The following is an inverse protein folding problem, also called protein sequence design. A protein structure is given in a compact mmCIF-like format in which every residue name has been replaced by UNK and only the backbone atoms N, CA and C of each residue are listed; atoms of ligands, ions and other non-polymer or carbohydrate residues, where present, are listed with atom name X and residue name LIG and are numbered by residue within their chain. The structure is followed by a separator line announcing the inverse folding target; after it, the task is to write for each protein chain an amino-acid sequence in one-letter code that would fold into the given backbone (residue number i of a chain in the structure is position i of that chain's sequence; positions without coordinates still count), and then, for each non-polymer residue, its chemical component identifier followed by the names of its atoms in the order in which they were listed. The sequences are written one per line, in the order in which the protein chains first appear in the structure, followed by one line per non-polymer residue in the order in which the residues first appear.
data_IF_113348306422
#
_entry.id   IF_113348306422
#
_cell.length_a   1.000
_cell.length_b   1.000
_cell.length_c   1.000
_cell.angle_alpha   90.00
_cell.angle_beta   90.00
_cell.angle_gamma   90.00
#
_symmetry.space_group_name_H-M   'P 1'
#
loop_
_entity.id
_entity.type
_entity.pdbx_description
1 polymer ?
#
# COMPACT_ATOMS: atom_id res chain seq x y z
N UNK A 1 -19.67 -6.03 -15.71
CA UNK A 1 -18.99 -7.44 -15.13
C UNK A 1 -19.73 -6.93 -12.81
N UNK A 2 -19.92 -8.31 -12.77
CA UNK A 2 -20.13 -8.56 -11.68
C UNK A 2 -18.94 -8.25 -10.37
N UNK A 3 -18.13 -7.35 -9.85
CA UNK A 3 -16.71 -7.50 -9.78
C UNK A 3 -17.42 -7.39 -7.98
N UNK A 4 -17.28 -8.52 -7.09
CA UNK A 4 -17.13 -8.95 -5.49
C UNK A 4 -16.23 -7.77 -5.06
N UNK A 5 -16.73 -7.63 -3.49
CA UNK A 5 -15.69 -7.07 -2.79
C UNK A 5 -14.64 -8.09 -2.20
N UNK A 6 -13.07 -7.08 -2.70
CA UNK A 6 -11.98 -7.97 -2.59
C UNK A 6 -11.51 -6.91 -1.10
N UNK A 7 -11.62 -8.30 -0.09
CA UNK A 7 -10.66 -7.78 0.97
C UNK A 7 -8.82 -8.32 1.32
N UNK A 8 -8.55 -7.33 1.35
CA UNK A 8 -6.81 -7.37 1.86
C UNK A 8 -6.33 -7.27 3.13
N UNK A 9 -5.75 -8.52 3.40
CA UNK A 9 -4.41 -7.61 4.81
C UNK A 9 -3.70 -6.30 4.37
N UNK A 10 -2.59 -6.69 5.36
CA UNK A 10 -1.75 -5.04 4.93
C UNK A 10 -0.59 -5.68 4.64
N UNK A 11 -0.56 -6.69 4.49
CA UNK A 11 0.79 -7.77 4.26
C UNK A 11 0.77 -8.15 2.40
N UNK A 12 -0.80 -8.28 2.31
CA UNK A 12 -0.62 -8.55 0.95
C UNK A 12 -1.32 -7.23 0.29
N UNK A 13 -1.74 -6.38 0.41
CA UNK A 13 -1.63 -5.05 -0.05
C UNK A 13 -0.15 -4.58 -0.60
N UNK A 14 0.59 -4.74 0.77
CA UNK A 14 2.20 -4.03 0.77
C UNK A 14 3.16 -4.93 -0.43
N UNK A 15 2.27 -6.07 -0.97
CA UNK A 15 3.22 -7.31 -1.22
C UNK A 15 2.74 -6.92 -2.85
N UNK A 16 1.08 -6.41 -3.14
CA UNK A 16 1.12 -5.95 -4.52
C UNK A 16 1.21 -5.01 -4.88
N UNK A 17 1.81 -3.90 -4.11
CA UNK A 17 2.09 -2.53 -4.18
C UNK A 17 3.80 -2.85 -4.66
N UNK A 18 4.72 -3.90 -4.04
CA UNK A 18 6.32 -4.32 -4.07
C UNK A 18 6.33 -4.85 -5.53
N UNK A 19 4.86 -5.55 -5.88
CA UNK A 19 4.85 -6.20 -7.55
C UNK A 19 5.28 -4.99 -8.58
N UNK A 20 4.79 -3.82 -8.25
CA UNK A 20 4.80 -2.61 -9.54
C UNK A 20 6.34 -2.27 -9.63
N UNK A 21 7.45 -2.82 -8.55
CA UNK A 21 8.50 -2.18 -9.36
C UNK A 21 8.85 -0.99 -8.83
N UNK A 22 10.53 -0.50 -9.80
CA UNK A 22 10.32 0.80 -9.49
C UNK A 22 9.83 2.01 -10.46
N UNK A 23 9.34 3.22 -9.93
CA UNK A 23 8.59 4.26 -10.99
C UNK A 23 9.69 3.65 -12.48
N UNK A 24 9.02 3.74 -13.48
CA UNK A 24 9.89 3.70 -14.76
C UNK A 24 10.35 5.32 -15.22
N UNK A 25 10.99 5.12 -15.83
CA UNK A 25 11.40 6.84 -16.00
C UNK A 25 10.53 7.99 -16.41
N UNK A 26 9.26 7.43 -18.19
CA UNK A 26 8.42 7.67 -18.39
C UNK A 26 6.87 7.55 -17.90
N UNK A 27 6.79 7.38 -16.51
CA UNK A 27 5.75 7.23 -15.54
C UNK A 27 5.15 8.94 -15.17
N UNK A 28 3.76 8.58 -15.57
CA UNK A 28 2.94 10.11 -15.01
C UNK A 28 3.08 10.35 -13.88
N UNK A 29 3.77 11.77 -13.72
CA UNK A 29 4.02 12.48 -12.25
C UNK A 29 2.99 11.90 -11.29
N UNK A 30 1.77 11.77 -11.34
CA UNK A 30 0.24 11.62 -10.72
C UNK A 30 0.52 10.11 -10.12
N UNK A 31 0.70 9.66 -11.22
CA UNK A 31 0.94 8.11 -10.84
C UNK A 31 2.27 7.68 -10.13
N UNK A 32 3.55 8.23 -10.33
CA UNK A 32 4.02 7.98 -9.32
C UNK A 32 3.94 8.78 -7.92
N UNK A 33 3.18 9.88 -7.89
CA UNK A 33 3.15 10.35 -6.72
C UNK A 33 1.76 9.34 -5.97
N UNK A 34 1.06 8.94 -6.81
CA UNK A 34 -0.42 8.12 -5.90
C UNK A 34 0.31 6.55 -5.63
N UNK A 35 1.30 6.15 -6.24
CA UNK A 35 2.21 4.90 -5.70
C UNK A 35 2.82 5.15 -4.21
N UNK A 36 3.59 6.26 -4.38
CA UNK A 36 4.21 6.60 -2.89
C UNK A 36 3.38 7.14 -2.20
N UNK A 37 2.13 8.04 -2.41
CA UNK A 37 1.29 8.28 -1.03
C UNK A 37 0.10 6.57 -0.53
N UNK A 38 0.43 6.00 -1.16
CA UNK A 38 -0.04 4.53 -1.04
C UNK A 38 0.91 3.70 -0.30
N UNK A 39 2.06 3.54 -0.75
CA UNK A 39 2.85 2.81 0.21
C UNK A 39 3.04 3.89 1.64
N UNK A 40 3.20 5.01 1.67
CA UNK A 40 3.27 5.68 3.15
C UNK A 40 2.12 5.32 3.84
N UNK A 41 0.27 5.36 3.04
CA UNK A 41 -0.09 5.16 4.15
C UNK A 41 -0.17 3.66 4.54
N UNK A 42 -0.23 2.78 3.47
CA UNK A 42 -0.04 1.34 4.15
C UNK A 42 0.97 0.78 5.24
N UNK A 43 2.38 1.87 5.07
CA UNK A 43 2.72 1.59 6.11
C UNK A 43 2.24 2.26 7.62
N UNK A 44 2.26 3.32 7.98
CA UNK A 44 1.22 4.02 8.58
C UNK A 44 0.38 3.62 9.48
N UNK A 45 -0.47 2.61 8.39
CA UNK A 45 -1.33 1.65 9.02
C UNK A 45 -0.55 0.26 10.13
N UNK A 46 0.46 0.34 9.09
CA UNK A 46 0.95 -0.92 9.46
C UNK A 46 1.78 -0.76 11.18
N UNK A 47 2.46 0.57 11.23
CA UNK A 47 2.78 0.61 12.22
C UNK A 47 1.96 1.50 13.67
N UNK A 48 0.71 2.03 12.69
CA UNK A 48 -0.28 2.15 13.83
C UNK A 48 -0.98 0.49 14.58
N UNK A 49 -1.15 -0.14 13.77
CA UNK A 49 -2.07 -1.96 13.73
C UNK A 49 -0.09 -2.43 14.69
N UNK A 50 0.78 -2.67 14.73
CA UNK A 50 2.36 -2.93 15.44
C UNK A 50 2.22 -1.82 16.90
N UNK A 51 1.88 -1.06 17.02
CA UNK A 51 1.58 -0.12 18.06
C UNK A 51 0.61 -0.22 19.07
N UNK A 52 -0.32 -0.64 18.62
CA UNK A 52 -1.77 -1.06 19.59
C UNK A 52 -1.35 -2.08 20.21
N UNK A 53 -0.80 -2.98 20.08
CA UNK A 53 -0.27 -4.18 20.84
C UNK A 53 0.74 -4.24 21.46
N UNK A 54 1.38 -2.74 21.87
CA UNK A 54 2.73 -3.08 22.74
C UNK A 54 1.79 -1.57 24.24
N UNK A 55 1.07 -1.73 24.37
CA UNK A 55 0.26 -1.13 25.36
C UNK A 55 0.06 -2.34 26.51
N UNK A 56 0.74 -2.92 27.40
CA UNK A 56 0.70 -3.58 28.61
C UNK A 56 1.83 -3.49 29.39
#
# INVERSE_FOLDING_TARGET
MNRGTIVLDIDEAEYLLDQLGAPDKDEDKLVTKLRNRLSLFLKEIRDGAEGAGKRD
#
